data_IF_773970500033
#
_entry.id   IF_773970500033
#
_cell.length_a   1.000
_cell.length_b   1.000
_cell.length_c   1.000
_cell.angle_alpha   90.00
_cell.angle_beta   90.00
_cell.angle_gamma   90.00
#
_symmetry.space_group_name_H-M   'P 1'
#
loop_
_entity.id
_entity.type
_entity.pdbx_description
1 polymer ?
#
# COMPACT_ATOMS: atom_id res chain seq x y z
N UNK A 1 32.98 -22.80 35.41
CA UNK A 1 32.01 -23.63 36.57
C UNK A 1 31.30 -22.51 37.54
N UNK A 2 29.74 -22.04 37.74
CA UNK A 2 28.70 -22.26 37.50
C UNK A 2 27.49 -22.85 36.69
N UNK A 3 26.98 -23.49 36.68
CA UNK A 3 25.31 -23.79 35.88
C UNK A 3 24.55 -22.21 36.28
N UNK A 4 23.73 -22.25 35.54
CA UNK A 4 22.30 -21.58 35.93
C UNK A 4 21.11 -21.94 35.25
N UNK A 5 20.74 -22.70 35.67
CA UNK A 5 19.35 -23.87 35.65
C UNK A 5 18.11 -23.09 35.24
N UNK A 6 17.57 -23.14 34.14
CA UNK A 6 16.58 -21.73 34.00
C UNK A 6 15.14 -22.91 34.08
N UNK A 7 14.35 -22.80 35.40
CA UNK A 7 13.54 -23.22 35.61
C UNK A 7 12.55 -23.09 34.76
N UNK A 8 11.47 -23.64 33.89
CA UNK A 8 10.30 -23.97 33.31
C UNK A 8 9.11 -23.52 34.11
N UNK A 9 8.47 -22.35 34.06
CA UNK A 9 7.38 -22.52 34.85
C UNK A 9 5.78 -22.93 33.63
N UNK A 10 5.51 -24.18 33.82
CA UNK A 10 4.20 -24.53 32.79
C UNK A 10 2.95 -24.10 34.00
N UNK A 11 1.76 -23.37 33.33
CA UNK A 11 0.86 -22.53 34.31
C UNK A 11 0.24 -23.41 33.48
N UNK A 12 -0.78 -24.36 33.82
CA UNK A 12 -2.11 -24.80 33.84
C UNK A 12 -2.86 -23.52 33.85
N UNK A 13 -4.19 -23.59 32.79
CA UNK A 13 -4.87 -22.32 33.74
C UNK A 13 -6.10 -23.71 32.63
N UNK A 14 -7.56 -24.37 34.15
CA UNK A 14 -8.49 -25.07 33.58
C UNK A 14 -9.16 -24.87 33.11
N UNK A 15 -10.58 -25.59 32.19
CA UNK A 15 -11.60 -25.37 31.65
C UNK A 15 -12.85 -25.46 32.50
N UNK A 16 -13.30 -24.24 32.36
CA UNK A 16 -14.84 -24.19 33.06
C UNK A 16 -16.19 -24.12 32.19
N UNK A 17 -16.74 -25.31 31.52
CA UNK A 17 -17.81 -25.15 30.73
C UNK A 17 -18.89 -24.64 32.06
N UNK A 18 -19.89 -23.71 31.19
CA UNK A 18 -21.18 -23.23 31.86
C UNK A 18 -22.23 -23.52 30.24
N UNK A 19 -23.22 -24.45 30.51
CA UNK A 19 -24.18 -24.73 29.13
C UNK A 19 -25.16 -24.45 30.01
N UNK A 20 -25.71 -22.50 29.02
CA UNK A 20 -27.39 -22.16 29.19
C UNK A 20 -28.29 -22.60 28.84
N UNK A 21 -29.13 -23.08 28.68
CA UNK A 21 -30.33 -23.03 27.40
C UNK A 21 -30.81 -22.55 28.08
N UNK A 22 -31.36 -21.48 26.68
CA UNK A 22 -32.81 -20.88 27.09
C UNK A 22 -33.46 -20.60 26.15
N UNK A 23 -34.58 -21.51 26.15
CA UNK A 23 -36.02 -21.76 24.96
C UNK A 23 -36.48 -19.95 25.02
N UNK A 24 -36.57 -19.74 23.51
CA UNK A 24 -37.24 -18.39 23.32
C UNK A 24 -38.69 -19.17 22.60
N UNK A 25 -39.99 -18.50 23.78
CA UNK A 25 -40.83 -18.29 23.17
C UNK A 25 -41.40 -17.36 21.81
N UNK A 26 -42.47 -18.08 20.88
CA UNK A 26 -42.67 -17.95 19.36
C UNK A 26 -43.73 -16.95 19.90
N UNK A 27 -43.48 -15.77 19.37
CA UNK A 27 -44.98 -14.86 19.33
C UNK A 27 -45.21 -14.28 17.85
N UNK A 28 -46.34 -13.82 17.81
CA UNK A 28 -47.32 -14.25 16.00
C UNK A 28 -46.91 -12.91 15.13
N UNK A 29 -47.02 -13.17 13.90
CA UNK A 29 -46.94 -11.90 12.85
C UNK A 29 -48.30 -10.95 13.08
N UNK A 30 -48.07 -10.13 12.78
CA UNK A 30 -49.02 -8.46 12.58
C UNK A 30 -48.64 -7.36 11.64
N UNK A 31 -49.41 -7.37 10.70
CA UNK A 31 -49.37 -6.06 9.92
C UNK A 31 -48.42 -5.62 8.88
N UNK A 32 -48.34 -5.95 7.92
CA UNK A 32 -48.03 -5.41 6.69
C UNK A 32 -48.45 -3.60 7.03
N UNK A 33 -47.12 -3.12 6.91
CA UNK A 33 -47.54 -1.30 6.68
C UNK A 33 -46.82 -0.79 5.94
N UNK A 34 -47.84 -0.35 4.46
CA UNK A 34 -47.92 0.12 3.52
C UNK A 34 -46.17 1.03 3.53
N UNK A 35 -45.07 1.39 2.94
CA UNK A 35 -44.05 2.32 2.73
C UNK A 35 -43.99 3.21 1.96
N UNK A 36 -44.21 4.68 2.53
CA UNK A 36 -44.37 5.56 1.01
C UNK A 36 -43.21 5.55 0.55
N UNK A 37 -43.32 5.83 -0.84
CA UNK A 37 -42.29 5.81 -1.98
C UNK A 37 -41.61 6.63 -1.83
N UNK A 38 -40.07 6.61 -1.58
CA UNK A 38 -39.43 7.45 -1.50
C UNK A 38 -39.32 8.61 -2.98
N UNK A 39 -38.96 9.66 -2.79
CA UNK A 39 -39.04 10.27 -4.16
C UNK A 39 -37.73 9.66 -4.83
N UNK A 40 -37.99 9.39 -6.24
CA UNK A 40 -37.00 9.31 -7.10
C UNK A 40 -35.77 9.85 -7.49
N UNK A 41 -34.70 10.01 -7.01
CA UNK A 41 -33.44 10.76 -7.32
C UNK A 41 -33.63 10.83 -8.74
N UNK A 42 -33.37 11.82 -9.38
CA UNK A 42 -33.10 11.95 -10.65
C UNK A 42 -31.63 11.81 -10.57
N UNK A 43 -31.33 10.12 -11.41
CA UNK A 43 -29.49 10.36 -11.30
C UNK A 43 -29.13 11.19 -12.33
N UNK A 44 -28.21 12.26 -12.11
CA UNK A 44 -27.34 12.56 -12.99
C UNK A 44 -26.67 11.96 -13.82
N UNK A 45 -26.05 12.33 -14.65
CA UNK A 45 -25.42 11.77 -15.49
C UNK A 45 -23.97 11.61 -15.11
N UNK A 46 -23.57 10.93 -14.10
CA UNK A 46 -22.26 10.76 -13.49
C UNK A 46 -20.88 10.69 -14.37
N UNK A 47 -20.35 12.37 -14.24
CA UNK A 47 -19.18 11.97 -14.86
C UNK A 47 -18.23 10.71 -14.76
N UNK A 48 -17.58 10.16 -15.50
CA UNK A 48 -17.04 9.07 -15.32
C UNK A 48 -15.74 9.73 -14.89
N UNK A 49 -15.47 10.20 -13.31
CA UNK A 49 -14.56 10.37 -13.30
C UNK A 49 -13.38 9.15 -13.17
N UNK A 50 -12.32 9.52 -13.89
CA UNK A 50 -11.04 8.35 -13.96
C UNK A 50 -10.71 8.18 -12.64
N UNK A 51 -10.26 6.77 -12.35
CA UNK A 51 -9.77 6.06 -11.32
C UNK A 51 -8.89 7.25 -10.90
N UNK A 52 -8.60 7.41 -9.86
CA UNK A 52 -6.92 8.51 -9.58
C UNK A 52 -5.86 7.57 -9.93
N UNK A 53 -5.20 8.43 -10.34
CA UNK A 53 -3.82 7.73 -10.79
C UNK A 53 -2.74 6.88 -9.98
N UNK A 54 -3.32 7.61 -8.64
CA UNK A 54 -2.19 7.11 -7.48
C UNK A 54 -3.59 7.24 -6.38
N UNK A 55 -3.33 5.70 -5.27
CA UNK A 55 -4.87 5.74 -4.29
C UNK A 55 -4.49 7.34 -3.47
N UNK A 56 -5.62 7.82 -2.85
CA UNK A 56 -5.75 8.64 -2.11
C UNK A 56 -5.82 8.26 -0.36
N UNK A 57 -4.95 8.77 -0.06
CA UNK A 57 -4.28 8.74 1.60
C UNK A 57 -4.63 10.02 2.16
N UNK A 58 -4.80 9.89 3.66
CA UNK A 58 -5.09 11.10 4.31
C UNK A 58 -4.28 11.89 5.01
N UNK A 59 -3.80 13.31 4.41
CA UNK A 59 -2.40 13.84 4.88
C UNK A 59 -1.69 13.31 5.89
N UNK A 60 -0.38 13.19 6.16
CA UNK A 60 0.27 12.93 7.14
C UNK A 60 1.60 13.98 7.05
N UNK A 61 1.98 14.95 7.58
CA UNK A 61 2.45 15.81 7.06
C UNK A 61 4.02 15.20 7.94
N UNK A 62 3.85 14.95 9.08
CA UNK A 62 5.20 14.25 9.97
C UNK A 62 5.88 12.83 8.95
N UNK A 63 4.84 12.37 8.27
CA UNK A 63 5.70 11.10 7.58
C UNK A 63 6.56 11.70 6.25
N UNK A 64 5.55 13.01 5.41
CA UNK A 64 6.42 13.83 4.48
C UNK A 64 7.54 14.24 4.67
N UNK A 65 7.92 14.92 6.51
CA UNK A 65 9.01 15.78 6.72
C UNK A 65 9.97 14.43 6.91
N UNK A 66 9.42 13.18 7.61
CA UNK A 66 10.53 12.27 7.67
C UNK A 66 11.15 11.74 6.49
N UNK A 67 10.92 12.02 5.18
CA UNK A 67 11.22 11.96 4.14
C UNK A 67 12.07 12.82 3.76
N UNK A 68 12.10 14.32 4.28
CA UNK A 68 13.05 15.08 3.60
C UNK A 68 11.81 16.06 2.53
N UNK A 69 10.45 15.84 3.23
CA UNK A 69 9.90 16.48 1.97
C UNK A 69 10.06 16.23 0.66
N UNK A 70 9.62 16.79 -0.59
CA UNK A 70 9.72 16.62 -1.91
C UNK A 70 10.85 16.54 -2.17
N UNK A 71 11.88 16.84 -1.94
CA UNK A 71 13.66 17.31 -2.09
C UNK A 71 13.83 16.01 -1.70
N UNK A 72 13.76 15.59 -0.57
CA UNK A 72 14.18 14.40 -0.07
C UNK A 72 13.54 12.95 -0.96
N UNK A 73 12.19 12.73 -1.46
CA UNK A 73 11.42 12.16 -2.06
C UNK A 73 12.00 11.54 -3.62
N UNK A 74 12.44 13.32 -3.94
CA UNK A 74 12.74 13.25 -5.01
C UNK A 74 14.56 12.27 -5.41
N UNK A 75 15.13 12.19 -4.03
CA UNK A 75 16.61 11.53 -3.64
C UNK A 75 16.07 10.04 -4.04
N UNK A 76 15.43 9.95 -3.05
CA UNK A 76 14.87 8.61 -2.65
C UNK A 76 14.57 7.71 -4.12
N UNK A 77 13.75 8.54 -5.03
CA UNK A 77 12.95 7.86 -6.32
C UNK A 77 14.66 7.29 -7.30
N UNK A 78 15.71 9.15 -7.32
CA UNK A 78 16.51 8.92 -8.03
C UNK A 78 17.40 7.84 -7.67
N UNK A 79 17.88 7.08 -6.33
CA UNK A 79 18.51 6.41 -5.75
C UNK A 79 17.86 4.94 -6.55
N UNK A 80 16.56 4.65 -6.31
CA UNK A 80 15.73 3.79 -6.13
C UNK A 80 15.83 3.38 -8.07
N UNK A 81 15.59 4.30 -8.64
CA UNK A 81 15.51 4.08 -9.54
C UNK A 81 17.14 3.67 -10.28
N UNK A 82 18.20 4.26 -10.07
CA UNK A 82 19.61 3.59 -9.93
C UNK A 82 19.97 2.47 -9.77
N UNK A 83 19.55 1.77 -8.61
CA UNK A 83 19.53 0.32 -8.44
C UNK A 83 18.63 -0.50 -8.89
N UNK A 84 17.20 0.00 -9.53
CA UNK A 84 16.69 -0.86 -10.24
C UNK A 84 17.04 -1.62 -11.83
N UNK A 85 17.80 -0.06 -12.42
CA UNK A 85 18.85 0.03 -13.40
C UNK A 85 19.83 -1.29 -12.96
N UNK A 86 20.47 -1.34 -12.47
CA UNK A 86 21.71 -2.01 -11.74
C UNK A 86 21.68 -3.32 -11.25
N UNK A 87 19.98 -3.25 -11.04
CA UNK A 87 20.10 -5.23 -10.71
C UNK A 87 19.93 -5.61 -11.85
N UNK A 88 20.50 -7.14 -11.19
CA UNK A 88 21.08 -7.82 -12.42
C UNK A 88 19.45 -8.93 -13.12
N UNK A 89 18.46 -8.56 -12.29
CA UNK A 89 17.16 -9.50 -12.38
C UNK A 89 16.50 -8.61 -13.48
N UNK A 90 16.27 -7.21 -12.80
CA UNK A 90 14.85 -6.46 -13.32
C UNK A 90 15.82 -5.21 -14.19
N UNK A 91 16.63 -4.75 -14.23
CA UNK A 91 17.54 -4.02 -14.71
C UNK A 91 17.00 -3.93 -16.55
N UNK A 92 16.88 -5.11 -16.86
CA UNK A 92 16.51 -4.95 -18.05
C UNK A 92 15.41 -4.70 -18.68
N UNK A 93 14.32 -4.22 -17.80
CA UNK A 93 12.86 -3.80 -17.97
C UNK A 93 13.24 -1.89 -18.19
N UNK A 94 14.32 -1.58 -17.39
CA UNK A 94 14.90 -0.23 -17.91
C UNK A 94 15.60 0.58 -19.58
N UNK A 95 15.96 -0.61 -20.24
CA UNK A 95 16.87 -0.76 -20.78
C UNK A 95 16.36 0.41 -22.27
N UNK A 96 14.93 0.82 -22.54
CA UNK A 96 14.62 1.63 -23.44
C UNK A 96 14.40 3.31 -22.95
N UNK A 97 14.11 3.13 -21.28
CA UNK A 97 13.63 4.30 -20.71
C UNK A 97 14.05 4.85 -20.15
N UNK A 98 13.30 6.29 -19.99
CA UNK A 98 13.90 7.50 -20.21
C UNK A 98 13.97 7.73 -18.30
N UNK A 99 15.62 7.51 -18.31
CA UNK A 99 15.47 7.35 -16.89
C UNK A 99 15.58 9.06 -15.87
N UNK A 100 15.84 9.93 -16.58
CA UNK A 100 15.57 10.93 -16.01
C UNK A 100 14.10 11.62 -15.55
N UNK A 101 13.30 11.02 -16.58
CA UNK A 101 11.81 11.26 -16.55
C UNK A 101 11.20 10.53 -15.46
N UNK A 102 12.09 9.07 -15.60
CA UNK A 102 11.04 8.21 -14.78
C UNK A 102 11.25 8.31 -13.13
N UNK A 103 12.68 9.15 -12.95
CA UNK A 103 13.28 9.75 -11.58
C UNK A 103 11.97 11.01 -11.02
N UNK A 104 11.83 11.71 -12.61
CA UNK A 104 11.14 12.75 -11.54
C UNK A 104 9.60 12.40 -11.35
N UNK A 105 9.34 11.44 -12.40
CA UNK A 105 7.87 10.96 -12.22
C UNK A 105 7.34 10.16 -10.84
N UNK A 106 8.70 9.60 -10.74
CA UNK A 106 8.66 8.55 -9.66
C UNK A 106 8.74 9.41 -8.37
N UNK A 107 9.54 10.13 -8.36
CA UNK A 107 9.64 11.51 -7.28
C UNK A 107 8.09 12.22 -6.86
N UNK A 108 7.32 12.75 -8.17
CA UNK A 108 6.46 13.28 -7.79
C UNK A 108 5.15 12.13 -7.29
N UNK A 109 5.32 11.02 -7.55
CA UNK A 109 4.04 9.75 -7.60
C UNK A 109 4.54 9.66 -6.13
N UNK A 110 5.43 9.21 -5.60
CA UNK A 110 6.50 9.10 -3.81
C UNK A 110 5.34 10.49 -3.18
N UNK A 111 5.79 11.28 -3.87
CA UNK A 111 4.88 12.42 -2.95
C UNK A 111 3.37 12.79 -2.80
N UNK A 112 3.01 12.59 -3.92
CA UNK A 112 1.32 12.42 -4.10
C UNK A 112 0.98 10.91 -3.00
N UNK A 113 1.80 9.91 -2.88
CA UNK A 113 1.16 9.23 -1.68
C UNK A 113 1.16 9.28 -0.55
N UNK A 114 2.23 9.98 0.04
CA UNK A 114 2.31 10.63 0.81
C UNK A 114 1.23 12.33 1.15
N UNK A 115 0.63 12.21 0.67
CA UNK A 115 -0.44 13.16 0.50
C UNK A 115 0.69 14.93 0.40
N UNK A 116 1.36 14.71 0.10
CA UNK A 116 2.22 15.95 -0.24
C UNK A 116 2.15 16.93 -1.26
N UNK A 117 2.48 18.37 -1.59
CA UNK A 117 1.89 19.23 -2.62
C UNK A 117 1.89 18.89 -3.89
N UNK A 118 1.95 17.69 -4.29
CA UNK A 118 2.75 17.07 -5.64
C UNK A 118 1.61 16.59 -6.61
N UNK A 119 1.38 16.84 -7.64
CA UNK A 119 1.03 15.73 -8.48
C UNK A 119 1.48 15.11 -9.28
N UNK A 120 1.29 13.82 -9.74
CA UNK A 120 1.70 12.94 -10.47
C UNK A 120 0.76 13.22 -11.86
N UNK A 121 1.42 12.91 -12.97
CA UNK A 121 0.50 13.21 -14.07
C UNK A 121 1.33 12.07 -15.09
N UNK A 122 2.32 11.17 -14.72
CA UNK A 122 2.21 10.22 -15.28
C UNK A 122 1.22 9.12 -15.84
N UNK A 123 1.34 8.05 -16.44
CA UNK A 123 0.63 6.86 -16.22
C UNK A 123 -0.05 5.98 -15.30
N UNK A 124 -0.96 5.23 -15.62
CA UNK A 124 -1.44 3.99 -14.28
C UNK A 124 0.18 3.24 -14.05
N UNK A 125 -0.32 2.47 -13.13
CA UNK A 125 0.57 1.31 -12.92
C UNK A 125 0.19 0.59 -13.79
N UNK A 126 -0.61 0.33 -13.95
CA UNK A 126 -1.63 -1.12 -14.94
C UNK A 126 -0.86 -0.39 -16.71
N UNK A 127 -0.71 0.58 -17.16
CA UNK A 127 -0.56 1.06 -18.05
C UNK A 127 1.08 1.07 -18.63
N UNK A 128 1.60 1.51 -17.23
CA UNK A 128 3.82 1.63 -17.47
C UNK A 128 3.96 0.21 -17.16
N UNK A 129 3.61 -0.50 -16.80
CA UNK A 129 4.07 -1.98 -16.72
C UNK A 129 3.48 -2.59 -17.57
N UNK A 130 2.40 -2.15 -18.77
CA UNK A 130 1.63 -3.54 -19.50
C UNK A 130 2.96 -3.95 -20.57
N UNK A 131 2.57 -5.40 -20.73
CA UNK A 131 3.65 -5.92 -21.82
C UNK A 131 4.73 -6.36 -21.28
N UNK A 132 5.31 -5.85 -20.18
CA UNK A 132 6.77 -6.10 -19.32
C UNK A 132 6.59 -7.71 -19.16
N UNK A 133 6.37 -8.42 -19.08
CA UNK A 133 5.84 -9.54 -18.33
C UNK A 133 6.40 -9.64 -17.07
N UNK A 134 6.07 -9.14 -16.01
CA UNK A 134 6.89 -8.85 -14.82
C UNK A 134 6.23 -9.78 -14.25
N UNK A 135 7.21 -10.79 -13.49
CA UNK A 135 6.94 -11.83 -12.38
C UNK A 135 6.36 -11.39 -11.00
N UNK A 136 5.89 -12.34 -10.27
CA UNK A 136 5.71 -11.93 -8.90
C UNK A 136 7.19 -12.12 -8.26
N UNK A 137 7.84 -13.04 -8.60
CA UNK A 137 9.58 -12.63 -8.22
C UNK A 137 10.27 -11.23 -8.73
N UNK A 138 9.88 -10.65 -10.01
CA UNK A 138 10.74 -9.42 -9.75
C UNK A 138 10.22 -8.27 -9.22
N UNK A 139 8.80 -8.61 -8.79
CA UNK A 139 7.91 -7.49 -8.19
C UNK A 139 8.36 -7.33 -6.56
N UNK A 140 8.21 -8.93 -6.14
CA UNK A 140 9.39 -8.55 -4.68
C UNK A 140 11.03 -8.48 -4.75
N UNK A 141 11.46 -8.39 -5.80
CA UNK A 141 12.36 -7.46 -5.82
C UNK A 141 12.65 -5.92 -6.13
N UNK A 142 11.82 -5.67 -6.43
CA UNK A 142 11.08 -4.51 -6.68
C UNK A 142 11.05 -3.53 -5.19
N UNK A 143 10.12 -4.21 -4.32
CA UNK A 143 9.99 -3.73 -2.90
C UNK A 143 11.62 -3.94 -1.88
N UNK A 144 12.66 -4.68 -2.62
CA UNK A 144 13.67 -5.06 -1.50
C UNK A 144 14.76 -3.26 -1.67
N UNK A 145 14.51 -3.32 -3.06
CA UNK A 145 15.28 -1.91 -4.00
C UNK A 145 15.14 -0.86 -2.69
N UNK A 146 13.85 -0.05 -2.82
CA UNK A 146 13.28 1.02 -1.88
C UNK A 146 13.46 1.09 -0.97
N UNK A 147 13.57 -0.40 -0.44
CA UNK A 147 13.98 -0.50 1.44
C UNK A 147 15.62 0.31 1.57
N UNK A 148 16.63 -1.10 -0.04
CA UNK A 148 17.82 -0.62 0.35
C UNK A 148 18.23 0.77 0.30
N UNK A 149 17.10 1.52 -0.68
CA UNK A 149 17.76 2.64 -1.05
C UNK A 149 17.29 3.51 0.68
N UNK A 150 15.85 3.07 0.91
CA UNK A 150 15.43 4.38 2.92
C UNK A 150 16.40 4.02 3.58
N UNK A 151 17.25 2.98 3.71
CA UNK A 151 18.42 2.42 4.64
C UNK A 151 19.60 3.06 4.48
N UNK A 152 20.15 3.31 3.27
CA UNK A 152 21.52 4.52 2.50
C UNK A 152 20.49 5.64 3.12
N UNK A 153 19.34 6.32 2.97
CA UNK A 153 19.49 7.68 3.63
C UNK A 153 18.66 7.71 4.84
N UNK A 154 18.88 6.56 5.98
CA UNK A 154 18.89 6.53 7.47
C UNK A 154 17.20 6.56 7.45
N UNK A 155 16.56 6.21 6.92
CA UNK A 155 15.32 6.52 7.17
C UNK A 155 14.52 5.63 8.19
N UNK A 156 14.08 6.09 9.51
CA UNK A 156 13.78 4.83 10.23
C UNK A 156 12.72 4.18 9.84
N UNK A 157 12.79 2.78 10.39
CA UNK A 157 12.17 1.31 9.96
C UNK A 157 10.61 1.98 9.99
N UNK A 158 10.09 2.22 11.23
CA UNK A 158 8.61 2.39 11.19
C UNK A 158 8.01 3.00 10.21
N UNK A 159 8.86 4.19 9.24
CA UNK A 159 8.74 5.29 8.34
C UNK A 159 8.44 4.71 7.50
N UNK A 160 9.52 3.82 6.99
CA UNK A 160 9.52 3.15 5.61
C UNK A 160 8.63 2.48 5.35
N UNK A 161 8.06 1.49 6.64
CA UNK A 161 6.86 0.97 6.57
C UNK A 161 5.13 1.36 6.60
N UNK A 162 5.44 2.66 6.53
CA UNK A 162 4.44 3.39 6.14
C UNK A 162 4.09 3.95 4.66
N UNK A 163 5.45 3.99 4.14
CA UNK A 163 5.17 4.43 2.73
C UNK A 163 5.10 3.30 1.80
N UNK A 164 5.53 1.85 2.54
CA UNK A 164 5.54 0.47 1.51
C UNK A 164 4.59 -0.30 1.98
N UNK A 165 3.31 0.24 3.10
CA UNK A 165 1.67 0.57 3.09
C UNK A 165 1.06 1.14 2.18
N UNK A 166 1.74 2.42 1.98
CA UNK A 166 0.79 2.86 1.32
C UNK A 166 1.36 2.39 -0.50
N UNK A 167 2.28 2.19 -1.02
CA UNK A 167 2.52 1.57 -2.23
C UNK A 167 1.85 0.00 -2.18
N UNK A 168 1.36 -0.44 -1.32
CA UNK A 168 0.91 -2.08 -1.75
C UNK A 168 -0.29 -2.05 -2.08
N UNK A 169 -1.14 -1.34 -2.45
CA UNK A 169 -2.29 -1.20 -3.04
C UNK A 169 -2.01 -1.65 -4.62
N UNK A 170 -0.90 -0.72 -4.92
CA UNK A 170 -0.53 -1.02 -6.80
C UNK A 170 0.24 -2.36 -7.04
N UNK A 171 0.49 -3.14 -6.01
CA UNK A 171 0.73 -4.22 -6.63
C UNK A 171 0.44 -5.02 -7.60
N UNK A 172 -0.50 -5.19 -7.64
CA UNK A 172 -1.25 -5.86 -8.62
C UNK A 172 -1.60 -5.44 -9.68
N UNK A 173 -1.19 -3.91 -10.00
CA UNK A 173 -1.25 -3.49 -11.32
C UNK A 173 0.14 -3.37 -12.13
N UNK A 174 1.47 -4.14 -11.39
CA UNK A 174 2.62 -4.16 -11.79
C UNK A 174 2.95 -5.47 -12.24
N UNK A 175 2.22 -6.86 -11.85
CA UNK A 175 2.25 -7.75 -12.05
C UNK A 175 1.73 -8.38 -13.33
N UNK A 176 2.45 -8.21 -14.02
CA UNK A 176 1.81 -8.80 -15.51
C UNK A 176 2.18 -10.28 -16.40
N UNK A 177 1.97 -11.18 -15.93
CA UNK A 177 2.25 -12.96 -15.94
C UNK A 177 2.26 -13.42 -14.32
#
# INVERSE_FOLDING_TARGET
MPDASITRQTTLIALASAAALCLSPMAPAAAQGAAPAAPAVASLPGSAASAPLVPYFAADPELLSAFGGKDGLSKLASMFVDKMRADARIGHYFEKTKLPRLKAQLGDQLCQVLAGPCVYDGDTMKASHAGLNISKADSFRQVELPQASMDELAIPFPVQNKLLARLAPMYRDIITR
#
